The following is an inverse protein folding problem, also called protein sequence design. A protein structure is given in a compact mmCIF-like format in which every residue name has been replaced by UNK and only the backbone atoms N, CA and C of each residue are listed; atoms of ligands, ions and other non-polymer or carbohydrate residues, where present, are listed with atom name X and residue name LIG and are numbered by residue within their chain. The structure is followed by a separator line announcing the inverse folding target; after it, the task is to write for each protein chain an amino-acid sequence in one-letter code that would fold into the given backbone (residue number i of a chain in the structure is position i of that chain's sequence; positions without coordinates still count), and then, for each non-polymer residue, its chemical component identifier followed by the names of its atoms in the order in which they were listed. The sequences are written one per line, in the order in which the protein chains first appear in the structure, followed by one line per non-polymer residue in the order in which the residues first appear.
data_IF_962072197226
#
_entry.id   IF_962072197226
#
_cell.length_a   1.000
_cell.length_b   1.000
_cell.length_c   1.000
_cell.angle_alpha   90.00
_cell.angle_beta   90.00
_cell.angle_gamma   90.00
#
_symmetry.space_group_name_H-M   'P 1'
#
loop_
_entity.id
_entity.type
_entity.pdbx_description
1 polymer ?
#
# COMPACT_ATOMS: atom_id res chain seq x y z
N UNK A 1 -7.02 -16.77 6.56
CA UNK A 1 -7.11 -16.65 5.38
C UNK A 1 -8.75 -16.55 5.01
N UNK A 2 -8.64 -14.61 4.28
CA UNK A 2 -10.10 -14.41 4.06
C UNK A 2 -10.20 -14.36 2.79
N UNK A 3 -11.71 -15.12 2.00
CA UNK A 3 -12.29 -15.48 0.97
C UNK A 3 -13.24 -14.68 0.33
N UNK A 4 -13.39 -14.40 -0.83
CA UNK A 4 -14.53 -13.36 -1.57
C UNK A 4 -14.86 -14.25 -2.63
N UNK A 5 -15.97 -13.86 -2.93
CA UNK A 5 -16.74 -14.22 -3.50
C UNK A 5 -17.10 -13.29 -4.54
N UNK A 6 -17.05 -13.36 -6.15
CA UNK A 6 -17.37 -12.04 -6.88
C UNK A 6 -18.16 -13.10 -7.83
N UNK A 7 -18.95 -12.34 -8.88
CA UNK A 7 -19.70 -12.84 -9.90
C UNK A 7 -18.85 -13.99 -10.88
N UNK A 8 -17.56 -13.75 -11.28
CA UNK A 8 -17.19 -14.90 -12.11
C UNK A 8 -15.88 -15.16 -11.15
N UNK A 9 -15.20 -14.90 -10.18
CA UNK A 9 -13.91 -15.64 -9.86
C UNK A 9 -14.78 -15.74 -8.14
N UNK A 10 -13.25 -16.25 -7.54
CA UNK A 10 -13.26 -16.64 -6.26
C UNK A 10 -11.92 -16.03 -5.39
N UNK A 11 -11.48 -14.91 -4.73
CA UNK A 11 -10.11 -14.81 -4.46
C UNK A 11 -10.06 -15.35 -2.99
N UNK A 12 -8.78 -15.55 -2.79
CA UNK A 12 -8.51 -15.84 -1.64
C UNK A 12 -7.01 -15.19 -1.32
N UNK A 13 -6.98 -14.73 0.38
CA UNK A 13 -5.85 -14.19 0.63
C UNK A 13 -6.05 -14.29 2.32
N UNK A 14 -4.32 -14.12 1.76
CA UNK A 14 -3.44 -14.80 3.79
C UNK A 14 -2.82 -13.68 4.07
N UNK A 15 -3.78 -13.23 5.17
CA UNK A 15 -2.69 -11.39 5.93
C UNK A 15 -1.44 -11.94 6.72
N UNK A 16 -1.23 -12.77 6.69
CA UNK A 16 0.23 -13.77 7.53
C UNK A 16 0.76 -13.95 6.45
N UNK A 17 0.58 -14.86 5.45
CA UNK A 17 1.67 -14.93 4.90
C UNK A 17 1.92 -14.18 3.35
N UNK A 18 1.10 -13.13 3.30
CA UNK A 18 0.69 -12.88 2.17
C UNK A 18 0.50 -13.22 0.71
N UNK A 19 0.07 -14.66 0.79
CA UNK A 19 -0.79 -15.65 -0.54
C UNK A 19 -1.70 -14.86 -0.38
N UNK A 20 -1.95 -14.87 -2.11
CA UNK A 20 -2.98 -14.36 -2.65
C UNK A 20 -3.70 -15.17 -3.86
N UNK A 21 -4.57 -15.67 -4.41
CA UNK A 21 -4.52 -16.89 -5.48
C UNK A 21 -6.11 -16.21 -6.08
N UNK A 22 -6.55 -16.46 -7.02
CA UNK A 22 -8.05 -16.16 -7.89
C UNK A 22 -7.97 -17.19 -8.79
N UNK A 23 -9.18 -18.03 -8.48
CA UNK A 23 -9.60 -18.63 -9.93
C UNK A 23 -10.80 -18.78 -9.95
N UNK A 24 -11.15 -18.82 -11.43
CA UNK A 24 -12.93 -18.12 -12.08
C UNK A 24 -13.54 -19.75 -11.74
N UNK A 25 -14.72 -19.00 -12.09
CA UNK A 25 -16.01 -19.85 -11.99
C UNK A 25 -16.75 -20.79 -12.68
N UNK A 26 -16.80 -22.24 -12.57
CA UNK A 26 -16.96 -22.75 -13.53
C UNK A 26 -18.25 -23.11 -13.28
N UNK A 27 -19.19 -22.72 -14.72
CA UNK A 27 -20.37 -23.33 -14.85
C UNK A 27 -20.52 -24.31 -15.76
N UNK A 28 -20.87 -25.37 -15.89
CA UNK A 28 -20.90 -26.72 -16.53
C UNK A 28 -19.66 -26.83 -17.50
N UNK A 29 -18.80 -26.95 -16.52
CA UNK A 29 -17.32 -27.29 -17.08
C UNK A 29 -16.58 -25.94 -18.03
N UNK A 30 -16.85 -25.07 -17.73
CA UNK A 30 -16.90 -23.85 -18.77
C UNK A 30 -16.11 -22.29 -17.57
N UNK A 31 -15.47 -21.46 -17.32
CA UNK A 31 -15.38 -20.71 -17.14
C UNK A 31 -16.51 -19.29 -17.49
N UNK A 32 -17.14 -18.53 -16.09
CA UNK A 32 -18.01 -17.66 -16.39
C UNK A 32 -17.57 -16.54 -17.30
N UNK A 33 -16.15 -16.16 -17.07
CA UNK A 33 -15.51 -14.59 -17.45
C UNK A 33 -14.17 -15.44 -17.54
N UNK A 34 -13.54 -14.92 -18.36
CA UNK A 34 -12.39 -15.02 -18.94
C UNK A 34 -11.55 -13.93 -17.84
N UNK A 35 -10.30 -13.84 -17.47
CA UNK A 35 -9.50 -12.79 -16.88
C UNK A 35 -8.80 -12.18 -17.50
N UNK A 36 -8.60 -11.20 -17.14
CA UNK A 36 -8.60 -10.27 -15.86
C UNK A 36 -10.26 -9.80 -15.32
N UNK A 37 -10.56 -11.26 -13.92
CA UNK A 37 -11.64 -10.87 -13.41
C UNK A 37 -12.03 -9.23 -13.36
N UNK A 38 -13.27 -8.90 -12.79
CA UNK A 38 -13.80 -7.27 -11.95
C UNK A 38 -13.90 -7.81 -10.92
N UNK A 39 -13.43 -7.79 -10.18
CA UNK A 39 -13.90 -7.15 -8.51
C UNK A 39 -15.16 -6.20 -8.29
N UNK A 40 -15.74 -6.18 -7.50
CA UNK A 40 -17.14 -5.39 -7.40
C UNK A 40 -16.21 -4.05 -6.25
N UNK A 41 -15.53 -4.38 -5.83
CA UNK A 41 -14.44 -3.57 -5.00
C UNK A 41 -12.89 -4.06 -5.03
N UNK A 42 -11.88 -2.95 -5.14
CA UNK A 42 -10.83 -3.01 -5.02
C UNK A 42 -10.23 -3.91 -4.11
N UNK A 43 -9.86 -5.10 -4.10
CA UNK A 43 -8.28 -6.01 -3.23
C UNK A 43 -7.21 -5.64 -2.79
N UNK A 44 -6.50 -4.67 -3.62
CA UNK A 44 -5.63 -3.80 -3.26
C UNK A 44 -5.40 -2.18 -3.73
N UNK A 45 -5.53 -0.92 -2.96
CA UNK A 45 -5.47 0.04 -3.22
C UNK A 45 -4.32 0.89 -2.96
N UNK A 46 -3.99 1.58 -3.50
CA UNK A 46 -3.10 2.99 -3.61
C UNK A 46 -3.18 4.41 -2.64
N UNK A 47 -2.83 4.12 -1.95
CA UNK A 47 -3.20 5.49 -1.18
C UNK A 47 -1.56 6.61 -0.65
N UNK A 48 -1.96 7.69 -1.38
CA UNK A 48 -0.77 8.90 -0.86
C UNK A 48 -0.95 9.02 0.66
N UNK A 49 0.15 9.32 1.27
CA UNK A 49 -0.23 9.53 3.00
C UNK A 49 0.97 10.38 2.86
N UNK A 50 1.64 10.48 1.76
CA UNK A 50 2.72 11.70 1.59
C UNK A 50 2.33 13.33 0.97
N UNK A 51 2.49 14.30 1.48
CA UNK A 51 2.37 15.57 0.67
C UNK A 51 3.55 16.05 0.42
N UNK A 52 4.36 15.71 0.86
CA UNK A 52 6.26 16.53 0.82
C UNK A 52 6.50 15.49 0.86
N UNK A 53 8.33 15.77 -0.05
CA UNK A 53 8.91 14.46 0.35
C UNK A 53 10.37 15.54 0.72
N UNK A 54 11.21 15.12 1.46
CA UNK A 54 12.10 15.52 2.81
C UNK A 54 13.44 15.44 1.40
N UNK A 55 13.49 14.14 1.10
CA UNK A 55 15.24 14.19 0.17
C UNK A 55 14.82 15.33 -1.03
N UNK A 56 13.49 15.30 -2.15
CA UNK A 56 13.21 16.42 -2.77
C UNK A 56 13.51 17.91 -2.31
N UNK A 57 12.98 17.91 -0.96
CA UNK A 57 13.34 19.67 -0.77
C UNK A 57 14.56 19.77 -0.17
N UNK A 58 15.35 19.19 0.31
CA UNK A 58 16.96 19.05 0.33
C UNK A 58 17.79 19.32 -0.58
N UNK A 59 17.37 18.83 -1.86
CA UNK A 59 17.71 18.84 -3.22
C UNK A 59 18.59 17.90 -3.37
N UNK A 60 19.03 16.94 -2.90
CA UNK A 60 19.69 15.79 -2.65
C UNK A 60 19.45 15.12 -4.32
N UNK A 61 17.77 14.71 -4.47
CA UNK A 61 17.75 13.73 -5.70
C UNK A 61 18.53 15.11 -6.59
N UNK A 62 18.12 16.21 -6.99
CA UNK A 62 18.53 16.75 -8.10
C UNK A 62 20.23 17.22 -8.09
N UNK A 63 20.74 17.11 -7.37
CA UNK A 63 22.14 16.96 -7.22
C UNK A 63 22.67 15.86 -7.29
N UNK A 64 21.85 14.61 -7.61
CA UNK A 64 21.94 13.53 -7.71
C UNK A 64 21.69 13.39 -9.44
N UNK A 65 21.23 14.01 -10.28
CA UNK A 65 20.71 14.17 -11.38
C UNK A 65 19.54 13.39 -11.45
N UNK A 66 18.71 13.39 -10.42
CA UNK A 66 17.38 11.99 -10.52
C UNK A 66 16.45 13.10 -10.98
N UNK A 67 15.36 13.25 -11.53
CA UNK A 67 14.00 12.90 -12.47
C UNK A 67 13.13 13.05 -11.28
N UNK A 68 12.39 13.31 -10.64
CA UNK A 68 11.17 13.11 -9.56
C UNK A 68 9.80 13.44 -10.60
N UNK A 69 9.45 11.78 -10.57
CA UNK A 69 7.94 12.02 -11.30
C UNK A 69 6.45 12.27 -10.87
N UNK A 70 7.06 12.29 -9.11
CA UNK A 70 6.40 12.92 -8.06
C UNK A 70 6.00 14.73 -8.11
N UNK A 71 7.13 14.92 -8.26
CA UNK A 71 7.92 16.39 -8.53
C UNK A 71 7.96 16.89 -7.23
N UNK A 72 8.76 15.80 -5.98
CA UNK A 72 8.94 16.26 -5.08
C UNK A 72 9.83 17.31 -4.29
N UNK A 73 10.62 18.21 -5.38
CA UNK A 73 11.40 19.26 -4.93
C UNK A 73 10.63 20.64 -4.87
N UNK A 74 9.00 20.23 -5.26
CA UNK A 74 8.29 21.70 -5.26
C UNK A 74 7.07 21.31 -4.47
N UNK A 75 6.89 20.15 -3.76
CA UNK A 75 5.33 19.51 -3.44
C UNK A 75 5.89 19.91 -1.93
N UNK A 76 4.71 20.58 -1.37
CA UNK A 76 5.29 21.19 0.03
C UNK A 76 3.84 20.64 1.04
N UNK A 77 3.03 20.06 0.32
CA UNK A 77 1.74 19.74 0.98
C UNK A 77 2.11 19.16 2.53
N UNK A 78 0.51 19.11 3.28
CA UNK A 78 0.55 18.23 4.32
C UNK A 78 0.47 17.08 4.46
N UNK A 79 0.98 15.99 4.66
CA UNK A 79 1.02 14.64 4.99
C UNK A 79 -0.88 14.33 5.24
N UNK A 80 -1.25 12.91 5.09
CA UNK A 80 -2.30 12.78 4.94
C UNK A 80 -2.32 12.60 6.93
N UNK A 81 -3.72 13.21 7.29
CA UNK A 81 -3.84 12.88 8.82
C UNK A 81 -4.20 11.66 9.26
N UNK A 82 -3.93 11.05 10.35
CA UNK A 82 -4.05 9.87 10.80
C UNK A 82 -6.06 9.54 10.85
N UNK A 83 -6.29 10.56 11.36
CA UNK A 83 -8.01 10.05 11.33
C UNK A 83 -8.46 9.99 9.73
N UNK A 84 -8.02 10.80 8.97
CA UNK A 84 -8.43 10.56 7.64
C UNK A 84 -8.24 9.01 7.07
N UNK A 85 -6.88 8.70 7.42
CA UNK A 85 -6.51 7.50 6.99
C UNK A 85 -7.19 6.22 7.78
N UNK A 86 -7.52 6.92 8.97
CA UNK A 86 -8.21 5.66 9.70
C UNK A 86 -9.31 5.60 9.05
N UNK A 87 -10.38 6.33 8.85
CA UNK A 87 -11.54 7.12 8.05
C UNK A 87 -11.43 5.67 6.64
N UNK A 88 -10.53 5.94 5.99
CA UNK A 88 -10.43 5.55 4.50
C UNK A 88 -10.53 3.61 4.57
N UNK A 89 -9.39 3.54 6.03
CA UNK A 89 -9.74 1.69 5.95
C UNK A 89 -10.71 1.45 6.64
N UNK A 90 -11.31 2.46 7.51
CA UNK A 90 -12.76 1.09 8.07
C UNK A 90 -13.71 1.17 6.66
N UNK A 91 -13.57 2.35 5.74
CA UNK A 91 -14.46 2.00 4.39
C UNK A 91 -13.97 0.65 4.01
N UNK A 92 -12.98 0.28 3.46
CA UNK A 92 -12.97 -0.26 3.19
C UNK A 92 -12.28 -2.25 3.50
N UNK A 93 -12.09 -2.29 4.90
CA UNK A 93 -11.48 -3.32 5.56
C UNK A 93 -12.49 -4.44 5.04
N UNK A 94 -13.47 -4.40 5.01
CA UNK A 94 -14.50 -5.74 4.27
C UNK A 94 -14.08 -6.30 3.15
N UNK A 95 -13.33 -5.41 2.21
CA UNK A 95 -13.28 -5.73 0.56
C UNK A 95 -11.55 -5.85 0.13
N UNK A 96 -11.16 -5.20 0.38
CA UNK A 96 -9.32 -4.57 0.54
C UNK A 96 -8.91 -5.77 1.95
N UNK A 97 -7.69 -6.10 0.51
CA UNK A 97 -6.59 -7.23 1.15
C UNK A 97 -5.27 -6.04 1.91
N UNK A 98 -5.35 -5.77 0.79
CA UNK A 98 -3.52 -4.42 0.92
C UNK A 98 -4.04 -3.36 0.50
N UNK A 99 -3.21 -2.97 1.31
CA UNK A 99 -2.60 -1.41 0.85
C UNK A 99 -1.36 -1.40 -0.11
N UNK A 100 -1.36 0.04 -1.05
CA UNK A 100 0.12 0.11 -0.81
C UNK A 100 0.07 1.66 -0.73
N UNK A 101 1.02 1.97 0.50
CA UNK A 101 1.68 3.45 0.70
C UNK A 101 2.38 3.88 -0.08
N UNK A 102 1.54 5.00 -0.43
CA UNK A 102 2.81 5.95 -1.31
C UNK A 102 2.41 7.56 -0.81
N UNK A 103 2.61 8.53 -2.08
CA UNK A 103 2.19 9.74 -2.27
C UNK A 103 3.73 10.96 -2.56
N UNK A 104 3.77 11.55 -2.27
CA UNK A 104 4.85 12.55 -2.70
C UNK A 104 6.05 12.50 -1.64
N UNK A 105 7.10 11.32 -1.98
CA UNK A 105 8.36 10.75 -0.79
C UNK A 105 7.91 9.79 -0.50
N UNK A 106 8.83 9.25 0.74
CA UNK A 106 9.29 8.07 1.32
C UNK A 106 7.88 7.68 2.22
N UNK A 107 6.85 6.94 2.27
CA UNK A 107 6.25 6.83 3.63
C UNK A 107 6.64 6.47 4.69
N UNK A 108 8.03 5.48 4.56
CA UNK A 108 8.46 5.63 6.41
C UNK A 108 8.96 7.18 6.57
N UNK A 109 8.60 8.18 5.98
CA UNK A 109 9.54 10.10 6.05
C UNK A 109 7.51 10.26 7.29
N UNK A 110 6.88 9.64 7.14
CA UNK A 110 5.45 9.71 7.65
C UNK A 110 5.91 10.31 9.11
N UNK A 111 5.18 10.89 9.56
CA UNK A 111 5.52 11.56 11.29
C UNK A 111 4.80 10.43 12.09
N UNK A 112 3.64 9.62 11.34
CA UNK A 112 2.71 8.52 12.46
C UNK A 112 2.63 7.36 11.43
N UNK A 113 3.63 6.97 10.71
CA UNK A 113 4.16 6.00 10.04
C UNK A 113 3.59 4.44 10.85
N UNK A 114 4.13 4.29 12.02
CA UNK A 114 4.20 3.13 12.86
C UNK A 114 2.33 2.84 13.05
N UNK A 115 1.98 4.02 13.64
CA UNK A 115 0.28 3.91 13.54
C UNK A 115 -0.44 3.53 12.19
N UNK A 116 0.24 4.34 11.25
CA UNK A 116 -0.54 4.12 10.07
C UNK A 116 -0.51 2.30 9.41
N UNK A 117 0.69 1.71 9.94
CA UNK A 117 1.07 0.39 9.79
C UNK A 117 0.13 -0.21 10.54
N UNK A 118 -0.02 0.00 12.19
CA UNK A 118 -1.00 -0.61 13.12
C UNK A 118 -2.78 -0.45 12.28
N UNK A 119 -3.02 0.22 12.13
CA UNK A 119 -4.55 0.67 11.78
C UNK A 119 -4.72 -0.02 10.54
N UNK A 120 -3.64 -0.22 9.24
CA UNK A 120 -3.75 -1.62 8.81
C UNK A 120 -4.25 -2.90 9.16
N UNK A 121 -3.44 -3.47 9.88
CA UNK A 121 -3.44 -4.85 10.81
C UNK A 121 -4.45 -4.44 11.51
N UNK A 122 -4.74 -3.63 12.38
CA UNK A 122 -6.11 -3.92 13.06
C UNK A 122 -6.85 -3.90 12.04
N UNK A 123 -7.30 -3.85 10.75
CA UNK A 123 -8.29 -3.97 10.12
C UNK A 123 -8.05 -5.25 9.55
N UNK A 124 -7.07 -6.26 9.33
CA UNK A 124 -6.94 -7.59 8.72
C UNK A 124 -6.33 -7.05 7.32
N UNK A 125 -5.83 -5.60 6.79
CA UNK A 125 -5.33 -5.01 5.85
C UNK A 125 -3.95 -5.31 5.75
N UNK A 126 -2.96 -5.94 4.72
CA UNK A 126 -1.25 -5.28 4.97
C UNK A 126 -1.33 -4.27 3.99
N UNK A 127 -0.12 -3.67 5.04
CA UNK A 127 0.31 -2.46 4.14
C UNK A 127 1.54 -2.94 3.56
N UNK A 128 1.70 -2.23 2.19
CA UNK A 128 2.86 -2.36 1.33
C UNK A 128 3.72 -0.87 0.91
N UNK A 129 4.89 -0.73 0.65
CA UNK A 129 5.06 0.10 0.41
C UNK A 129 6.46 0.11 -0.34
N UNK A 130 7.04 1.54 -0.74
CA UNK A 130 8.32 1.56 -1.90
C UNK A 130 8.84 2.69 -1.26
N UNK A 131 10.27 2.69 -0.87
CA UNK A 131 10.83 3.73 -0.21
C UNK A 131 12.29 3.73 -1.21
N UNK A 132 12.75 5.19 -1.21
CA UNK A 132 14.48 5.30 -1.46
C UNK A 132 15.06 4.63 -0.69
N UNK A 133 15.18 4.20 0.81
CA UNK A 133 15.63 3.44 1.38
C UNK A 133 16.76 4.52 2.29
N UNK A 134 16.94 6.02 2.09
CA UNK A 134 17.82 7.11 2.76
C UNK A 134 17.19 7.69 4.28
N UNK A 135 16.13 7.35 4.16
CA UNK A 135 15.39 7.67 5.24
C UNK A 135 15.58 6.25 6.88
N UNK A 136 15.88 5.36 6.21
CA UNK A 136 15.49 4.00 6.71
C UNK A 136 16.70 3.64 7.97
N UNK A 137 16.29 3.41 9.14
CA UNK A 137 16.74 3.48 10.23
C UNK A 137 16.53 1.68 10.75
N UNK A 138 17.42 1.29 11.77
CA UNK A 138 17.10 -0.38 12.20
C UNK A 138 15.78 -0.24 12.87
N UNK A 139 15.23 1.02 13.69
CA UNK A 139 13.92 1.26 13.94
C UNK A 139 12.82 0.92 13.05
N UNK A 140 13.15 2.16 11.78
CA UNK A 140 11.77 2.02 11.09
C UNK A 140 12.08 0.47 10.68
N UNK A 141 13.63 -0.28 9.96
CA UNK A 141 13.06 -1.75 9.64
C UNK A 141 12.75 -2.42 10.05
N UNK A 142 12.46 -2.74 11.82
CA UNK A 142 12.06 -3.16 12.51
C UNK A 142 10.50 -3.16 12.58
N UNK A 143 9.97 -2.41 12.21
CA UNK A 143 8.44 -1.66 12.33
C UNK A 143 8.55 -2.32 11.20
N UNK A 144 8.92 -1.99 10.15
CA UNK A 144 8.44 -2.42 8.66
C UNK A 144 8.08 -4.13 8.54
N UNK A 145 9.15 -5.37 9.09
CA UNK A 145 9.26 -5.98 9.54
C UNK A 145 8.32 -6.67 10.54
N UNK A 146 7.84 -6.05 11.19
CA UNK A 146 6.54 -6.44 12.67
C UNK A 146 4.71 -6.34 11.46
N UNK A 147 5.04 -5.31 10.62
CA UNK A 147 3.57 -4.60 10.32
C UNK A 147 3.67 -5.19 8.47
N UNK A 148 4.44 -4.50 7.89
CA UNK A 148 4.85 -4.52 6.24
C UNK A 148 4.34 -6.23 5.71
N UNK A 149 3.67 -5.92 4.14
CA UNK A 149 3.80 -7.44 3.95
C UNK A 149 4.83 -7.46 3.10
N UNK A 150 5.17 -6.30 2.30
CA UNK A 150 6.61 -5.85 1.34
C UNK A 150 7.00 -4.54 1.71
N UNK A 151 8.40 -4.44 1.11
CA UNK A 151 8.79 -3.24 1.33
C UNK A 151 10.15 -3.28 0.35
N UNK A 152 9.41 -2.50 -1.13
CA UNK A 152 10.32 -2.54 -2.44
C UNK A 152 11.56 -1.28 -1.80
N UNK A 153 12.59 -1.47 -2.36
CA UNK A 153 13.67 -0.87 -2.05
C UNK A 153 14.23 0.11 -3.52
N UNK A 154 13.38 1.51 -4.31
CA UNK A 154 14.08 1.96 -4.90
C UNK A 154 15.33 2.70 -5.40
N UNK A 155 16.30 1.79 -6.25
CA UNK A 155 17.37 2.41 -6.94
C UNK A 155 17.45 3.61 -7.89
#
# INVERSE_FOLDING_TARGET
MRTRKEKDFISCFDSRTGVYYRTGILVNGKETEDDPFMASFPELLDIGIMGHCRHGQSGLCLQSGIQCYQNGLNRADANMRVEDFRRIISECRENTYQVALGGCGDPDQHEAFEEILKICRDAEIVPNFTTSGLGMTRETAAICKKYCGAVAVSW
#
